data_IF_809205918601
#
_entry.id   IF_809205918601
#
_cell.length_a   1.000
_cell.length_b   1.000
_cell.length_c   1.000
_cell.angle_alpha   90.00
_cell.angle_beta   90.00
_cell.angle_gamma   90.00
#
_symmetry.space_group_name_H-M   'P 1'
#
loop_
_entity.id
_entity.type
_entity.pdbx_description
1 polymer ?
#
# COMPACT_ATOMS: atom_id res chain seq x y z
N UNK A 1 26.41 29.26 -15.59
CA UNK A 1 24.85 29.43 -15.47
C UNK A 1 24.13 28.09 -15.51
N UNK A 2 24.80 26.99 -16.00
CA UNK A 2 24.23 25.22 -15.88
C UNK A 2 24.15 24.96 -14.64
N UNK A 3 25.09 25.54 -14.03
CA UNK A 3 25.40 24.73 -11.85
C UNK A 3 24.32 25.51 -10.89
N UNK A 4 23.91 27.31 -11.31
CA UNK A 4 22.56 27.69 -10.65
C UNK A 4 21.49 27.48 -11.42
N UNK A 5 21.27 26.78 -12.45
CA UNK A 5 19.60 26.19 -12.74
C UNK A 5 19.42 24.60 -12.50
N UNK A 6 20.64 24.13 -11.76
CA UNK A 6 20.64 22.73 -11.42
C UNK A 6 19.79 23.49 -9.69
N UNK A 7 20.41 23.76 -9.07
CA UNK A 7 20.38 23.98 -7.73
C UNK A 7 18.87 24.43 -7.50
N UNK A 8 18.53 25.18 -8.48
CA UNK A 8 17.06 25.97 -7.95
C UNK A 8 16.00 25.20 -8.49
N UNK A 9 15.98 24.33 -9.75
CA UNK A 9 15.33 23.08 -10.13
C UNK A 9 15.03 21.73 -8.83
N UNK A 10 16.39 22.18 -7.58
CA UNK A 10 16.19 20.95 -6.62
C UNK A 10 15.90 21.47 -5.64
N UNK A 11 16.00 22.82 -5.31
CA UNK A 11 15.32 22.80 -4.09
C UNK A 11 13.72 23.27 -4.49
N UNK A 12 13.29 23.51 -5.85
CA UNK A 12 11.82 23.73 -5.80
C UNK A 12 11.54 22.40 -5.82
N UNK A 13 11.91 21.15 -6.57
CA UNK A 13 11.62 20.03 -6.39
C UNK A 13 11.52 19.24 -4.87
N UNK A 14 12.48 19.53 -4.13
CA UNK A 14 12.44 18.92 -2.57
C UNK A 14 11.18 19.89 -1.70
N UNK A 15 11.47 20.95 -1.72
CA UNK A 15 9.97 21.29 -1.24
C UNK A 15 8.83 21.16 -1.72
N UNK A 16 8.80 21.09 -2.80
CA UNK A 16 7.57 19.89 -3.96
C UNK A 16 7.26 18.78 -3.35
N UNK A 17 8.20 18.47 -3.07
CA UNK A 17 7.94 16.66 -2.87
C UNK A 17 7.91 16.83 -1.19
N UNK A 18 8.27 17.36 -0.53
CA UNK A 18 7.50 17.74 0.78
C UNK A 18 6.73 18.35 1.28
N UNK A 19 6.05 19.47 0.52
CA UNK A 19 4.56 19.92 0.54
C UNK A 19 4.05 18.97 -0.02
N UNK A 20 4.20 18.12 -1.21
CA UNK A 20 3.34 16.95 -1.42
C UNK A 20 3.00 15.92 -0.71
N UNK A 21 4.17 15.42 0.14
CA UNK A 21 4.10 14.75 1.71
C UNK A 21 3.22 14.80 2.55
N UNK A 22 2.93 16.33 2.61
CA UNK A 22 2.27 17.10 3.82
C UNK A 22 0.99 17.21 3.46
N UNK A 23 0.27 17.91 2.15
CA UNK A 23 -0.52 17.82 2.07
C UNK A 23 -1.47 16.62 0.92
N UNK A 24 -0.92 15.17 1.35
CA UNK A 24 -1.51 14.74 1.05
C UNK A 24 -3.32 14.17 1.76
N UNK A 25 -3.11 14.40 2.27
CA UNK A 25 -4.68 14.66 3.30
C UNK A 25 -6.07 14.42 2.90
N UNK A 26 -5.64 14.90 1.47
CA UNK A 26 -7.38 15.11 0.81
C UNK A 26 -7.26 13.40 -0.41
N UNK A 27 -6.47 13.15 -0.35
CA UNK A 27 -6.41 11.42 -1.12
C UNK A 27 -6.24 10.10 -0.56
N UNK A 28 -7.40 9.89 0.54
CA UNK A 28 -7.43 8.46 0.91
C UNK A 28 -7.76 6.97 0.14
N UNK A 29 -7.40 7.88 -0.95
CA UNK A 29 -7.56 6.33 -2.28
C UNK A 29 -7.06 6.81 -3.10
N UNK A 30 -5.79 6.54 -3.99
CA UNK A 30 -5.53 6.80 -5.50
C UNK A 30 -5.43 4.87 -5.52
N UNK A 31 -6.37 4.36 -5.63
CA UNK A 31 -6.48 2.92 -6.17
C UNK A 31 -7.17 2.34 -7.17
N UNK A 32 -7.98 3.61 -7.84
CA UNK A 32 -9.17 2.78 -8.84
C UNK A 32 -8.41 2.37 -10.30
N UNK A 33 -7.13 1.92 -10.41
CA UNK A 33 -6.14 1.30 -11.65
C UNK A 33 -5.34 0.14 -10.96
N UNK A 34 -5.39 -0.31 -9.84
CA UNK A 34 -4.27 -1.47 -9.12
C UNK A 34 -5.55 -2.42 -9.22
N UNK A 35 -4.79 -4.08 -9.92
CA UNK A 35 -5.75 -5.15 -9.50
C UNK A 35 -5.61 -5.58 -7.93
N UNK A 36 -6.32 -4.91 -7.13
CA UNK A 36 -6.01 -4.88 -5.50
C UNK A 36 -7.35 -6.14 -5.44
N UNK A 37 -6.78 -7.20 -4.76
CA UNK A 37 -7.32 -8.01 -4.36
C UNK A 37 -8.42 -7.85 -3.38
N UNK A 38 -8.61 -6.81 -2.97
CA UNK A 38 -9.67 -6.09 -2.16
C UNK A 38 -11.06 -5.69 -2.72
N UNK A 39 -10.98 -4.64 -3.34
CA UNK A 39 -12.04 -4.14 -4.05
C UNK A 39 -13.20 -4.79 -4.73
N UNK A 40 -13.17 -6.03 -4.54
CA UNK A 40 -14.97 -6.82 -4.84
C UNK A 40 -15.66 -6.89 -4.28
N UNK A 41 -15.14 -6.14 -3.17
CA UNK A 41 -16.11 -6.85 -1.56
C UNK A 41 -16.10 -5.62 -0.68
N UNK A 42 -17.10 -5.13 0.02
CA UNK A 42 -17.07 -3.98 0.98
C UNK A 42 -16.43 -4.08 1.98
N UNK A 43 -15.76 -2.82 2.88
CA UNK A 43 -15.00 -3.05 3.92
C UNK A 43 -15.63 -3.96 5.20
N UNK A 44 -16.70 -4.26 5.32
CA UNK A 44 -17.67 -4.48 6.67
C UNK A 44 -17.93 -5.93 6.20
N UNK A 45 -17.60 -6.47 4.85
CA UNK A 45 -17.46 -8.09 4.84
C UNK A 45 -16.59 -8.76 5.77
N UNK A 46 -16.87 -10.18 5.37
CA UNK A 46 -15.75 -11.04 6.54
C UNK A 46 -14.14 -10.44 6.15
N UNK A 47 -13.15 -10.20 6.81
CA UNK A 47 -11.77 -10.10 7.04
C UNK A 47 -11.19 -9.47 6.11
N UNK A 48 -12.13 -8.44 5.30
CA UNK A 48 -11.92 -7.09 4.48
C UNK A 48 -11.66 -5.97 5.24
N UNK A 49 -11.08 -6.43 6.09
CA UNK A 49 -10.56 -4.90 7.33
C UNK A 49 -9.00 -5.32 7.17
N UNK A 50 -8.50 -6.57 6.45
CA UNK A 50 -7.15 -6.95 6.48
C UNK A 50 -6.27 -5.77 5.29
N UNK A 51 -7.10 -5.39 4.03
CA UNK A 51 -6.58 -4.57 3.08
C UNK A 51 -6.15 -3.00 4.13
N UNK A 52 -6.59 -2.34 5.10
CA UNK A 52 -6.28 -1.75 6.06
C UNK A 52 -5.10 -2.02 6.86
N UNK A 53 -4.80 -3.39 7.31
CA UNK A 53 -3.81 -3.51 7.93
C UNK A 53 -2.65 -3.94 6.79
N UNK A 54 -2.60 -4.69 6.15
CA UNK A 54 -1.89 -4.37 4.97
C UNK A 54 -1.18 -3.02 4.36
N UNK A 55 -2.15 -2.14 4.20
CA UNK A 55 -1.58 -0.71 4.07
C UNK A 55 -0.65 0.05 4.92
N UNK A 56 -1.24 0.04 7.10
CA UNK A 56 -0.08 -0.10 7.73
C UNK A 56 1.44 -0.73 7.59
N UNK A 57 1.08 -2.31 7.48
CA UNK A 57 2.30 -2.84 6.71
C UNK A 57 3.23 -2.28 6.05
N UNK A 58 2.57 -2.44 4.50
CA UNK A 58 3.17 -1.72 3.65
C UNK A 58 3.68 0.41 4.14
N UNK A 59 3.23 1.21 4.87
CA UNK A 59 3.97 2.21 5.05
C UNK A 59 5.33 2.02 5.71
N UNK A 60 4.91 1.18 6.65
CA UNK A 60 6.93 0.89 7.49
C UNK A 60 7.51 0.50 6.49
N UNK A 61 7.48 -0.20 5.42
CA UNK A 61 8.10 -0.83 4.13
C UNK A 61 8.18 0.59 3.36
N UNK A 62 7.60 1.18 3.22
CA UNK A 62 7.27 2.54 2.48
C UNK A 62 9.10 3.70 3.19
N UNK A 63 8.93 3.25 4.21
CA UNK A 63 9.61 4.63 4.91
C UNK A 63 10.90 3.78 4.87
N UNK A 64 11.32 2.52 4.39
CA UNK A 64 12.60 2.06 4.79
C UNK A 64 13.55 2.09 3.07
N UNK A 65 12.40 2.18 2.30
CA UNK A 65 12.56 2.30 0.53
C UNK A 65 13.03 4.03 0.27
N UNK A 66 11.73 5.01 1.08
CA UNK A 66 12.24 6.42 0.99
C UNK A 66 13.76 6.50 1.33
N UNK A 67 14.09 6.30 2.89
CA UNK A 67 14.98 6.27 3.17
C UNK A 67 16.79 5.50 2.52
N UNK A 68 16.18 4.65 1.82
CA UNK A 68 17.54 4.07 1.00
C UNK A 68 17.58 4.68 -0.21
N UNK A 69 16.34 5.37 -0.20
CA UNK A 69 16.60 6.34 -1.82
C UNK A 69 17.12 7.45 -1.74
N UNK A 70 17.06 8.22 -0.09
CA UNK A 70 17.61 9.67 -0.36
C UNK A 70 19.11 9.15 0.37
N UNK A 71 19.54 7.70 1.06
CA UNK A 71 21.06 7.17 1.33
C UNK A 71 21.73 7.24 -0.43
N UNK A 72 21.23 6.80 -1.01
CA UNK A 72 21.85 6.38 -2.70
C UNK A 72 22.03 7.75 -3.22
N UNK A 73 21.32 8.40 -2.74
CA UNK A 73 21.53 10.34 -3.36
C UNK A 73 22.55 10.45 -2.66
N UNK A 74 22.30 10.65 -1.24
CA UNK A 74 23.78 11.40 -0.99
C UNK A 74 24.67 10.43 -1.07
N UNK A 75 24.82 9.06 -1.49
CA UNK A 75 26.25 8.98 -1.81
C UNK A 75 26.78 9.25 -3.17
N UNK A 76 26.11 9.63 -4.41
CA UNK A 76 25.94 10.16 -5.59
C UNK A 76 26.20 11.50 -5.29
N UNK A 77 25.96 12.23 -4.30
CA UNK A 77 26.16 13.84 -4.28
C UNK A 77 27.98 13.48 -3.78
N UNK A 78 28.12 12.58 -2.42
CA UNK A 78 29.35 12.19 -1.62
C UNK A 78 30.65 11.68 -3.15
N UNK A 79 29.93 11.04 -4.04
CA UNK A 79 30.89 10.64 -5.40
C UNK A 79 31.26 11.83 -6.10
N UNK A 80 30.34 12.80 -6.62
CA UNK A 80 30.76 13.75 -7.28
C UNK A 80 31.73 15.30 -6.63
N UNK A 81 31.20 14.96 -5.18
CA UNK A 81 32.48 16.06 -4.41
C UNK A 81 33.94 15.17 -4.28
N UNK A 82 34.22 14.08 -4.53
CA UNK A 82 35.37 13.42 -4.38
C UNK A 82 35.87 13.63 -5.81
N UNK A 83 35.27 13.62 -6.68
CA UNK A 83 35.95 13.32 -8.04
C UNK A 83 36.35 14.86 -8.34
N UNK A 84 35.71 15.80 -7.94
CA UNK A 84 35.74 17.22 -7.78
C UNK A 84 36.91 17.57 -7.72
N UNK A 85 37.22 17.31 -6.17
CA UNK A 85 38.30 17.00 -5.53
C UNK A 85 39.61 16.77 -6.13
N UNK A 86 39.31 15.13 -6.58
CA UNK A 86 41.07 14.66 -7.14
C UNK A 86 40.84 15.71 -8.60
N UNK A 87 39.83 15.57 -9.66
CA UNK A 87 40.34 16.58 -10.60
C UNK A 87 41.19 17.94 -10.54
N UNK A 88 40.43 18.55 -9.29
CA UNK A 88 41.28 19.74 -9.11
C UNK A 88 42.39 19.58 -8.79
N UNK A 89 42.76 18.90 -7.77
CA UNK A 89 44.13 18.49 -7.65
C UNK A 89 45.19 18.18 -8.42
N UNK A 90 44.63 17.46 -9.31
CA UNK A 90 45.37 17.16 -11.10
C UNK A 90 45.58 18.05 -11.86
N UNK A 91 44.57 18.56 -12.00
CA UNK A 91 44.91 20.33 -12.63
C UNK A 91 45.57 21.30 -12.35
N UNK A 92 45.53 21.55 -11.02
CA UNK A 92 46.29 22.16 -10.36
C UNK A 92 47.84 21.86 -10.65
N UNK A 93 48.60 20.64 -10.50
CA UNK A 93 49.46 19.63 -10.09
C UNK A 93 50.17 19.90 -11.78
N UNK A 94 49.48 19.60 -13.09
CA UNK A 94 49.92 20.29 -14.45
C UNK A 94 49.75 21.35 -14.71
N UNK A 95 49.29 22.59 -14.09
CA UNK A 95 49.40 23.96 -14.38
C UNK A 95 50.77 24.39 -13.91
N UNK A 96 50.70 24.06 -12.70
CA UNK A 96 51.91 24.26 -11.57
C UNK A 96 53.19 23.97 -12.58
N UNK A 97 52.93 22.54 -12.76
CA UNK A 97 54.36 21.75 -13.94
C UNK A 97 54.38 22.53 -15.19
N UNK A 98 53.13 23.02 -15.76
CA UNK A 98 53.48 23.69 -17.11
C UNK A 98 54.33 24.76 -17.44
N UNK A 99 54.88 25.31 -18.77
CA UNK A 99 55.64 26.24 -19.23
C UNK A 99 54.53 27.52 -19.31
N UNK A 100 53.29 27.45 -19.30
CA UNK A 100 52.04 28.63 -18.95
C UNK A 100 52.89 29.38 -17.75
N UNK A 101 52.22 31.03 -18.18
CA UNK A 101 52.52 31.99 -16.78
C UNK A 101 51.76 33.31 -17.22
N UNK A 102 51.89 34.10 -16.18
CA UNK A 102 51.33 35.42 -16.02
C UNK A 102 49.62 35.29 -15.79
N UNK A 103 49.15 35.85 -16.78
CA UNK A 103 47.50 35.75 -16.69
C UNK A 103 46.67 34.78 -17.02
N UNK A 104 47.49 33.94 -18.02
CA UNK A 104 46.99 33.02 -18.87
C UNK A 104 46.69 31.96 -17.46
N UNK A 105 48.03 31.32 -17.00
CA UNK A 105 48.07 30.90 -15.87
C UNK A 105 46.81 31.29 -14.87
N UNK A 106 47.09 32.26 -14.69
CA UNK A 106 45.73 32.65 -13.30
C UNK A 106 44.49 32.57 -13.77
N UNK A 107 43.97 32.56 -14.96
CA UNK A 107 42.76 32.07 -15.49
C UNK A 107 42.37 30.68 -15.46
N UNK A 108 43.68 30.21 -15.58
CA UNK A 108 43.42 28.56 -15.79
C UNK A 108 42.93 28.18 -14.58
N UNK A 109 43.89 28.60 -13.18
CA UNK A 109 43.55 28.16 -11.84
C UNK A 109 42.32 28.74 -11.11
N UNK A 110 42.24 30.03 -11.95
CA UNK A 110 40.23 30.64 -11.31
C UNK A 110 38.92 29.18 -12.22
N UNK A 111 39.58 29.05 -13.14
CA UNK A 111 38.70 28.14 -13.57
C UNK A 111 38.35 26.85 -12.46
N UNK A 112 39.50 26.00 -12.62
CA UNK A 112 39.80 25.00 -11.09
C UNK A 112 39.07 25.23 -10.14
N UNK A 113 39.39 26.84 -9.72
CA UNK A 113 38.82 27.10 -8.19
C UNK A 113 37.21 27.13 -8.25
N UNK A 114 37.05 27.51 -9.76
CA UNK A 114 35.55 28.18 -9.79
C UNK A 114 34.66 26.33 -9.36
N UNK A 115 35.22 25.42 -9.65
CA UNK A 115 34.79 23.69 -10.03
C UNK A 115 34.88 23.61 -8.61
N UNK A 116 35.98 23.56 -7.16
CA UNK A 116 35.50 24.08 -5.91
C UNK A 116 35.30 24.17 -5.59
N UNK A 117 34.76 25.56 -5.70
CA UNK A 117 33.25 26.33 -5.28
C UNK A 117 31.69 25.50 -5.35
N UNK A 118 31.94 24.69 -6.57
CA UNK A 118 30.60 23.86 -6.65
C UNK A 118 30.38 22.58 -5.51
N UNK A 119 31.97 22.66 -5.00
CA UNK A 119 32.07 21.29 -4.01
C UNK A 119 31.06 21.78 -2.80
N UNK A 120 31.37 22.67 -2.08
CA UNK A 120 30.25 23.56 -1.07
C UNK A 120 28.94 23.31 -1.51
N UNK A 121 28.10 23.70 -2.58
CA UNK A 121 27.14 23.35 -2.94
C UNK A 121 26.63 22.08 -2.73
N UNK A 122 27.41 21.22 -3.29
CA UNK A 122 27.12 19.67 -3.34
C UNK A 122 26.72 19.09 -1.85
N UNK A 123 28.21 19.57 -1.37
CA UNK A 123 28.10 19.46 0.61
C UNK A 123 27.38 19.47 1.41
N UNK A 124 26.66 20.60 1.18
CA UNK A 124 25.66 21.18 1.85
C UNK A 124 24.68 20.57 1.38
N UNK A 125 24.03 20.50 0.21
CA UNK A 125 22.68 19.32 -0.72
C UNK A 125 23.23 17.89 0.36
N UNK A 126 24.36 17.17 0.38
CA UNK A 126 24.36 15.90 1.23
C UNK A 126 24.41 16.18 2.19
N UNK A 127 24.44 16.28 3.22
CA UNK A 127 24.42 17.12 4.90
C UNK A 127 23.12 17.85 4.66
N UNK A 128 21.91 18.43 4.38
CA UNK A 128 20.43 18.96 3.82
C UNK A 128 20.10 17.10 4.10
N UNK A 129 20.25 16.60 2.87
CA UNK A 129 19.43 15.82 2.72
C UNK A 129 19.41 14.17 3.97
N UNK A 130 20.68 14.13 4.26
CA UNK A 130 21.39 13.52 5.73
C UNK A 130 20.04 13.85 6.59
N UNK A 131 20.36 15.11 7.07
CA UNK A 131 19.83 15.89 8.48
C UNK A 131 17.89 15.68 8.64
N UNK A 132 17.82 16.30 7.52
CA UNK A 132 16.67 16.93 7.11
C UNK A 132 15.47 15.81 6.57
N UNK A 133 16.18 14.99 5.92
CA UNK A 133 14.88 13.99 5.28
C UNK A 133 15.13 12.80 5.69
N UNK A 134 16.92 12.21 5.80
CA UNK A 134 17.43 10.71 6.25
C UNK A 134 16.95 10.80 7.62
N UNK A 135 17.68 11.38 8.36
CA UNK A 135 17.57 11.54 10.22
C UNK A 135 15.95 11.34 10.26
N UNK A 136 15.68 12.46 9.85
CA UNK A 136 13.62 13.14 10.02
C UNK A 136 12.68 11.25 10.16
N UNK A 137 13.46 11.16 8.74
CA UNK A 137 12.20 9.76 8.67
C UNK A 137 12.61 8.31 9.59
N UNK A 138 13.97 8.09 9.62
CA UNK A 138 14.38 7.39 10.56
C UNK A 138 13.64 7.43 12.51
N UNK A 139 13.92 9.19 12.81
CA UNK A 139 13.06 9.24 13.45
C UNK A 139 11.72 9.00 13.46
N UNK A 140 10.94 9.50 12.75
CA UNK A 140 9.53 9.44 12.27
C UNK A 140 9.13 7.82 12.34
N UNK A 141 9.83 7.23 11.85
CA UNK A 141 9.54 5.70 11.61
C UNK A 141 9.34 4.97 13.19
N UNK A 142 10.86 5.04 13.80
CA UNK A 142 11.11 5.04 15.26
C UNK A 142 9.86 5.28 16.09
N UNK A 143 9.37 6.33 16.01
CA UNK A 143 8.33 6.71 17.27
C UNK A 143 7.00 5.81 16.79
N UNK A 144 7.00 5.93 15.11
CA UNK A 144 5.25 5.82 14.72
C UNK A 144 4.91 4.19 14.38
N UNK A 145 6.41 3.63 14.39
CA UNK A 145 6.49 1.98 13.94
C UNK A 145 6.84 1.56 15.14
N UNK A 146 6.79 1.44 16.14
CA UNK A 146 7.58 1.00 17.78
C UNK A 146 7.75 -0.51 17.20
N UNK A 147 8.34 -1.59 17.01
CA UNK A 147 8.64 -3.01 17.49
C UNK A 147 8.68 -3.67 18.35
N UNK A 148 7.98 -4.21 18.25
CA UNK A 148 8.63 -5.44 19.43
C UNK A 148 9.48 -5.80 19.03
N UNK A 149 9.25 -7.62 18.73
CA UNK A 149 10.48 -8.55 18.56
C UNK A 149 10.48 -9.19 16.93
N UNK A 150 9.48 -8.83 16.27
CA UNK A 150 9.12 -9.44 15.16
C UNK A 150 8.02 -8.60 14.18
N UNK A 151 7.38 -8.26 15.18
CA UNK A 151 6.07 -6.72 14.30
C UNK A 151 6.26 -5.40 14.34
N UNK A 152 6.02 -4.79 13.96
CA UNK A 152 5.40 -3.05 14.38
C UNK A 152 3.96 -3.96 15.11
N UNK A 153 4.01 -3.08 16.84
CA UNK A 153 2.90 -3.88 17.96
C UNK A 153 2.01 -3.11 17.38
N UNK A 154 1.47 -1.57 16.35
CA UNK A 154 0.07 -1.16 16.46
C UNK A 154 -0.55 -1.68 15.53
N UNK A 155 0.04 -2.45 14.58
CA UNK A 155 -0.57 -3.19 13.34
C UNK A 155 -1.13 -4.27 13.56
N UNK A 156 -0.68 -5.42 14.96
CA UNK A 156 -0.81 -6.30 15.84
C UNK A 156 -1.82 -5.84 16.56
N UNK A 157 -1.80 -5.04 17.32
CA UNK A 157 -3.21 -4.21 18.09
C UNK A 157 -4.64 -4.09 17.28
N UNK A 158 -4.29 -3.58 16.36
CA UNK A 158 -5.39 -3.49 15.10
C UNK A 158 -5.87 -4.59 14.41
N UNK A 159 -4.95 -5.50 13.85
CA UNK A 159 -5.31 -7.09 13.51
C UNK A 159 -6.21 -7.65 14.85
N UNK A 160 -5.84 -7.57 16.01
CA UNK A 160 -6.51 -8.58 17.30
C UNK A 160 -8.02 -7.32 17.79
N UNK A 161 -8.22 -6.23 17.40
CA UNK A 161 -9.19 -5.40 17.20
C UNK A 161 -9.90 -5.64 16.44
N UNK A 162 -9.72 -5.54 15.39
CA UNK A 162 -10.76 -6.20 14.17
C UNK A 162 -11.50 -7.76 14.19
N UNK A 163 -10.34 -8.63 14.18
CA UNK A 163 -10.87 -9.74 14.81
C UNK A 163 -12.12 -10.17 16.27
N UNK A 164 -11.77 -8.75 17.37
CA UNK A 164 -12.88 -8.90 18.28
C UNK A 164 -14.02 -8.58 17.77
N UNK A 165 -13.81 -7.31 17.35
CA UNK A 165 -15.08 -6.97 16.63
C UNK A 165 -15.99 -7.29 15.53
N UNK A 166 -15.09 -8.36 15.09
CA UNK A 166 -15.40 -8.73 13.73
C UNK A 166 -16.68 -10.25 14.48
N UNK A 167 -15.84 -11.01 15.49
CA UNK A 167 -16.07 -12.28 15.45
C UNK A 167 -17.90 -12.37 15.93
N UNK A 168 -19.06 -11.29 16.65
CA UNK A 168 -20.00 -11.10 17.39
C UNK A 168 -20.65 -11.14 15.95
N UNK A 169 -20.46 -10.20 14.78
CA UNK A 169 -20.98 -10.23 13.52
C UNK A 169 -20.87 -11.41 12.78
N UNK A 170 -19.45 -12.39 12.67
CA UNK A 170 -19.40 -13.35 12.22
C UNK A 170 -20.54 -14.70 12.24
N UNK A 171 -20.37 -14.38 13.52
CA UNK A 171 -21.49 -15.70 14.49
C UNK A 171 -23.31 -15.11 13.85
N UNK A 172 -23.52 -14.44 14.15
CA UNK A 172 -24.98 -13.71 13.59
C UNK A 172 -24.75 -14.31 12.23
N UNK A 173 -24.38 -13.89 11.22
CA UNK A 173 -24.24 -14.04 10.26
C UNK A 173 -23.96 -15.50 9.52
N UNK A 174 -23.32 -16.33 10.47
CA UNK A 174 -23.41 -17.64 10.13
C UNK A 174 -24.84 -18.62 10.13
N UNK A 175 -25.51 -17.58 11.53
CA UNK A 175 -27.18 -17.91 11.93
C UNK A 175 -28.04 -18.13 10.76
N UNK A 176 -27.62 -16.84 10.11
CA UNK A 176 -28.16 -16.06 8.75
C UNK A 176 -27.87 -16.97 7.81
N UNK A 177 -26.85 -17.08 7.22
CA UNK A 177 -26.79 -18.17 6.02
C UNK A 177 -27.38 -19.35 6.68
N UNK A 178 -27.06 -20.05 7.37
CA UNK A 178 -27.80 -21.19 8.17
C UNK A 178 -29.29 -21.64 7.82
N UNK A 179 -29.85 -20.44 7.98
CA UNK A 179 -31.20 -19.93 8.26
C UNK A 179 -31.91 -19.90 6.96
N UNK A 180 -30.88 -19.07 5.98
CA UNK A 180 -31.61 -19.01 4.56
C UNK A 180 -31.23 -20.44 3.71
N UNK A 181 -30.62 -21.11 4.03
CA UNK A 181 -30.19 -22.33 3.76
C UNK A 181 -30.90 -23.13 3.68
N UNK A 182 -31.63 -23.25 4.75
CA UNK A 182 -32.75 -23.81 5.43
C UNK A 182 -33.94 -24.10 4.37
N UNK A 183 -34.17 -22.51 4.87
CA UNK A 183 -35.02 -21.85 4.22
C UNK A 183 -35.47 -22.61 2.52
N UNK A 184 -34.11 -22.13 1.69
CA UNK A 184 -34.07 -22.95 0.43
C UNK A 184 -34.61 -24.39 0.36
N UNK A 185 -34.34 -24.77 0.84
CA UNK A 185 -33.90 -26.57 0.72
C UNK A 185 -35.64 -26.86 1.03
N UNK A 186 -36.19 -26.80 2.00
CA UNK A 186 -37.30 -26.98 2.61
C UNK A 186 -38.37 -26.11 1.45
N UNK A 187 -38.49 -25.26 0.91
CA UNK A 187 -38.93 -24.79 -0.45
C UNK A 187 -38.37 -25.79 -2.14
N UNK A 188 -37.72 -25.58 -2.16
CA UNK A 188 -36.81 -26.77 -3.22
C UNK A 188 -37.77 -28.48 -2.75
N UNK A 189 -38.23 -28.71 -1.53
CA UNK A 189 -38.51 -29.85 -1.22
C UNK A 189 -39.99 -29.95 -1.81
N UNK A 190 -40.58 -28.92 -1.11
CA UNK A 190 -41.95 -28.54 -1.43
C UNK A 190 -42.16 -28.39 -3.25
N UNK A 191 -41.99 -27.75 -3.62
CA UNK A 191 -41.79 -27.10 -4.99
C UNK A 191 -41.20 -28.85 -5.95
N UNK A 192 -40.34 -29.96 -5.25
CA UNK A 192 -40.28 -30.72 -6.06
C UNK A 192 -41.89 -31.84 -5.64
N UNK A 193 -42.12 -32.02 -3.99
CA UNK A 193 -43.29 -32.88 -4.09
C UNK A 193 -44.64 -32.26 -4.88
N UNK A 194 -44.96 -30.58 -4.77
CA UNK A 194 -45.88 -29.92 -5.69
C UNK A 194 -45.97 -30.69 -7.44
N UNK A 195 -45.02 -30.33 -8.02
CA UNK A 195 -44.94 -31.33 -9.26
C UNK A 195 -44.77 -32.37 -9.06
N UNK A 196 -44.04 -33.26 -8.61
CA UNK A 196 -44.63 -34.72 -8.53
C UNK A 196 -46.10 -35.00 -8.64
N UNK A 197 -46.76 -34.27 -7.76
CA UNK A 197 -47.98 -34.66 -6.83
C UNK A 197 -49.34 -34.21 -8.42
N UNK A 198 -48.75 -32.78 -8.85
CA UNK A 198 -49.47 -32.59 -10.80
C UNK A 198 -48.90 -33.77 -11.50
N UNK A 199 -48.04 -34.09 -11.48
CA UNK A 199 -47.90 -34.88 -12.65
C UNK A 199 -48.73 -36.66 -12.05
N UNK A 200 -48.48 -37.15 -10.84
CA UNK A 200 -49.29 -38.53 -10.39
C UNK A 200 -50.74 -37.93 -11.04
N UNK A 201 -51.55 -36.54 -10.36
CA UNK A 201 -52.79 -36.34 -10.66
C UNK A 201 -53.00 -36.13 -12.12
N UNK A 202 -52.33 -36.05 -12.99
CA UNK A 202 -52.65 -35.74 -14.64
C UNK A 202 -52.48 -37.31 -15.35
N UNK A 203 -51.68 -38.31 -14.33
CA UNK A 203 -52.11 -39.57 -15.07
C UNK A 203 -53.54 -40.43 -14.50
N UNK A 204 -54.09 -40.22 -15.55
CA UNK A 204 -55.34 -41.67 -15.26
C UNK A 204 -54.79 -42.87 -14.89
N UNK A 205 -54.09 -43.33 -15.12
CA UNK A 205 -53.97 -44.55 -14.24
C UNK A 205 -53.56 -44.85 -12.77
N UNK A 206 -53.55 -43.92 -12.22
CA UNK A 206 -52.65 -43.82 -10.96
C UNK A 206 -53.63 -43.95 -9.74
N UNK A 207 -53.47 -44.59 -8.80
CA UNK A 207 -54.44 -45.29 -8.02
C UNK A 207 -54.47 -44.57 -7.04
N UNK A 208 -55.70 -43.98 -6.13
CA UNK A 208 -56.71 -42.86 -5.65
C UNK A 208 -55.21 -43.28 -4.18
N UNK A 209 -54.80 -43.91 -4.02
CA UNK A 209 -53.50 -44.04 -2.96
C UNK A 209 -52.33 -43.26 -3.08
N UNK A 210 -51.91 -43.69 -4.32
CA UNK A 210 -50.50 -42.88 -4.93
C UNK A 210 -51.17 -41.48 -5.11
N UNK A 211 -52.21 -40.64 -4.83
CA UNK A 211 -52.64 -39.32 -5.19
C UNK A 211 -52.91 -38.91 -3.35
N UNK A 212 -53.38 -39.63 -2.46
CA UNK A 212 -53.47 -39.45 -1.36
C UNK A 212 -51.61 -39.41 -0.58
N UNK A 213 -50.65 -40.41 -1.08
CA UNK A 213 -49.67 -39.88 -0.70
C UNK A 213 -48.82 -38.84 -1.38
N UNK A 214 -48.54 -38.46 -2.55
CA UNK A 214 -48.52 -37.28 -3.15
C UNK A 214 -49.03 -35.91 -2.32
N UNK A 215 -50.37 -35.64 -1.42
CA UNK A 215 -51.05 -35.19 -1.22
C UNK A 215 -50.47 -34.83 0.16
N UNK A 216 -50.29 -36.06 0.80
CA UNK A 216 -49.59 -36.05 2.39
C UNK A 216 -48.05 -35.75 2.32
N UNK A 217 -47.47 -35.95 1.23
CA UNK A 217 -45.91 -35.48 0.87
C UNK A 217 -45.95 -34.02 0.93
N UNK A 218 -46.74 -33.33 -0.05
CA UNK A 218 -46.99 -31.53 0.02
C UNK A 218 -47.35 -31.46 1.33
N UNK A 219 -48.19 -31.66 1.90
CA UNK A 219 -48.68 -31.43 3.14
C UNK A 219 -47.61 -31.19 4.12
N UNK A 220 -47.08 -32.36 4.63
CA UNK A 220 -45.81 -32.30 4.98
C UNK A 220 -44.41 -31.19 4.93
N UNK A 221 -44.04 -31.05 3.53
CA UNK A 221 -43.05 -29.68 3.54
C UNK A 221 -43.81 -28.69 3.59
N UNK A 222 -45.40 -28.44 3.52
CA UNK A 222 -45.70 -27.00 3.61
C UNK A 222 -45.75 -26.70 5.18
N UNK A 223 -45.73 -27.87 5.70
CA UNK A 223 -45.82 -27.69 7.53
C UNK A 223 -44.47 -27.01 7.74
N UNK A 224 -43.39 -28.41 6.93
CA UNK A 224 -41.82 -28.20 7.22
C UNK A 224 -41.24 -26.52 6.75
N UNK A 225 -41.68 -26.74 5.64
CA UNK A 225 -41.31 -24.56 4.92
C UNK A 225 -41.81 -23.61 5.84
N UNK A 226 -42.75 -23.62 6.60
CA UNK A 226 -43.74 -22.52 6.63
C UNK A 226 -43.28 -22.63 8.55
N UNK A 227 -42.29 -23.62 9.35
CA UNK A 227 -41.58 -23.53 10.52
C UNK A 227 -40.53 -22.76 10.68
N UNK A 228 -39.78 -21.58 9.45
CA UNK A 228 -38.97 -20.99 9.61
C UNK A 228 -38.67 -19.93 9.92
#
# INVERSE_FOLDING_TARGET
LLICAHSRIFDIGLQSVIMACINLQSQTTPEKHLPNPWHNRGFCEPDQYQAAIQRCHSGYESCDLLIKIFEERVAIERDYISAIHDWSQSCQKQIQDSKEFGTNKMAWLATIRTGEQAVRTHTDMAERIQHDAIDQMIAFKKHNYAKSIVHVKKIKEFEKEFENLQKPWLKLLSKVKDAKESYHEKHRKLDRAEKAKKIIESNTGAAEEEKKEAQLSVDVYTRESAAI
#
